data_IF_565624680327
#
_entry.id   IF_565624680327
#
_cell.length_a   1.000
_cell.length_b   1.000
_cell.length_c   1.000
_cell.angle_alpha   90.00
_cell.angle_beta   90.00
_cell.angle_gamma   90.00
#
_symmetry.space_group_name_H-M   'P 1'
#
loop_
_entity.id
_entity.type
_entity.pdbx_description
1 polymer ?
#
# COMPACT_ATOMS: atom_id res chain seq x y z
N UNK A 1 -7.31 -11.17 3.96
CA UNK A 1 -8.03 -10.33 2.73
C UNK A 1 -6.58 -9.87 2.08
N UNK A 2 -6.44 -9.73 0.65
CA UNK A 2 -5.54 -9.14 -0.06
C UNK A 2 -6.55 -8.10 -1.33
N UNK A 3 -5.54 -6.75 -0.75
CA UNK A 3 -6.24 -5.68 -0.70
C UNK A 3 -6.13 -5.03 -2.13
N UNK A 4 -7.39 -5.22 -3.12
CA UNK A 4 -6.79 -4.26 -4.25
C UNK A 4 -7.30 -2.72 -3.98
N UNK A 5 -7.40 -2.54 -3.15
CA UNK A 5 -7.59 -1.22 -2.75
C UNK A 5 -6.51 -0.05 -2.80
N UNK A 6 -5.26 -0.68 -2.75
CA UNK A 6 -4.64 0.23 -3.10
C UNK A 6 -4.71 0.59 -4.70
N UNK A 7 -4.86 0.07 -5.50
CA UNK A 7 -4.99 0.50 -6.76
C UNK A 7 -6.59 1.45 -7.32
N UNK A 8 -7.79 1.14 -6.57
CA UNK A 8 -8.44 1.47 -6.06
C UNK A 8 -8.20 3.17 -5.79
N UNK A 9 -7.69 3.06 -4.88
CA UNK A 9 -7.18 4.80 -3.67
C UNK A 9 -6.27 5.23 -5.16
N UNK A 10 -5.50 4.85 -5.43
CA UNK A 10 -4.70 4.95 -6.70
C UNK A 10 -5.50 6.19 -7.78
N UNK A 11 -6.62 5.35 -8.22
CA UNK A 11 -7.34 5.94 -9.16
C UNK A 11 -8.20 7.04 -8.44
N UNK A 12 -8.90 7.14 -7.37
CA UNK A 12 -9.38 7.86 -7.05
C UNK A 12 -8.80 8.92 -6.73
N UNK A 13 -7.47 9.24 -5.78
CA UNK A 13 -6.65 9.85 -5.87
C UNK A 13 -5.92 10.78 -7.08
N UNK A 14 -5.94 10.20 -8.47
CA UNK A 14 -5.79 10.40 -9.62
C UNK A 14 -6.88 11.40 -9.96
N UNK A 15 -8.08 10.87 -9.85
CA UNK A 15 -9.36 11.30 -10.19
C UNK A 15 -9.38 12.48 -9.30
N UNK A 16 -9.04 12.94 -8.07
CA UNK A 16 -9.57 13.77 -7.24
C UNK A 16 -8.58 15.14 -7.13
N UNK A 17 -7.68 14.57 -7.73
CA UNK A 17 -6.31 15.56 -8.39
C UNK A 17 -6.61 16.31 -9.32
N UNK A 18 -6.97 15.44 -10.11
CA UNK A 18 -7.73 16.27 -11.31
C UNK A 18 -8.91 16.72 -12.12
N UNK A 19 -9.62 16.70 -11.07
CA UNK A 19 -11.32 17.53 -10.60
C UNK A 19 -10.87 18.82 -10.35
N UNK A 20 -9.92 18.78 -10.13
CA UNK A 20 -9.12 20.55 -9.66
C UNK A 20 -9.08 21.28 -10.51
N UNK A 21 -9.04 22.54 -10.12
CA UNK A 21 -8.05 23.68 -11.48
C UNK A 21 -6.98 23.30 -11.66
N UNK A 22 -6.95 23.88 -12.93
CA UNK A 22 -5.70 23.76 -14.15
C UNK A 22 -4.73 24.25 -13.08
N UNK A 23 -4.37 25.13 -12.17
CA UNK A 23 -3.33 26.16 -11.49
C UNK A 23 -3.09 25.06 -10.31
N UNK A 24 -3.83 24.29 -10.12
CA UNK A 24 -3.58 22.67 -9.28
C UNK A 24 -2.71 21.76 -9.74
N UNK A 25 -2.72 21.20 -11.00
CA UNK A 25 -2.55 20.29 -11.66
C UNK A 25 -1.23 20.01 -11.59
N UNK A 26 -0.48 21.09 -11.18
CA UNK A 26 0.99 21.35 -10.99
C UNK A 26 1.40 20.90 -9.49
N UNK A 27 0.40 20.40 -8.86
CA UNK A 27 0.42 19.80 -7.28
C UNK A 27 1.02 18.19 -7.16
N UNK A 28 2.01 18.04 -6.57
CA UNK A 28 1.71 16.12 -6.42
C UNK A 28 1.02 16.25 -5.06
N UNK A 29 0.72 15.07 -5.33
CA UNK A 29 -0.94 14.12 -4.53
C UNK A 29 0.68 13.35 -3.43
N UNK A 30 0.39 13.77 -1.84
CA UNK A 30 0.90 12.06 -1.11
C UNK A 30 0.10 11.86 -0.72
N UNK A 31 0.24 10.40 -0.80
CA UNK A 31 -0.80 9.31 0.21
C UNK A 31 0.15 7.97 0.97
N UNK A 32 -0.42 8.38 2.51
CA UNK A 32 0.58 8.03 3.48
C UNK A 32 -0.22 7.57 4.17
N UNK A 33 -0.09 6.48 4.92
CA UNK A 33 -0.55 5.91 5.83
C UNK A 33 -0.24 4.43 6.50
N UNK A 34 -0.97 3.45 7.31
CA UNK A 34 -0.95 1.67 7.23
C UNK A 34 -1.49 1.73 6.28
N UNK A 35 -0.77 0.33 5.11
CA UNK A 35 -1.95 0.15 4.02
C UNK A 35 -2.17 -1.07 4.39
N UNK A 36 -1.25 -2.31 6.10
CA UNK A 36 -1.36 -3.46 6.16
C UNK A 36 -0.73 -4.27 4.75
N UNK A 37 -0.02 -4.00 4.12
CA UNK A 37 0.87 -5.01 3.08
C UNK A 37 2.23 -4.79 3.21
N UNK A 38 2.76 -5.96 2.99
CA UNK A 38 4.08 -5.65 2.76
C UNK A 38 4.70 -5.64 1.48
N UNK A 39 6.16 -5.04 1.38
CA UNK A 39 6.58 -4.98 0.21
C UNK A 39 6.83 -5.73 -1.11
N UNK A 40 6.67 -7.27 -0.09
CA UNK A 40 6.46 -8.61 -1.18
C UNK A 40 4.69 -8.73 -1.76
N UNK A 41 3.68 -8.09 -1.23
CA UNK A 41 2.52 -7.88 -1.65
C UNK A 41 2.00 -7.39 -2.90
N UNK A 42 1.24 -7.93 -3.42
CA UNK A 42 0.36 -7.88 -4.76
C UNK A 42 0.22 -6.53 -5.18
N UNK A 43 -0.37 -6.27 -3.93
CA UNK A 43 -0.82 -4.44 -3.59
C UNK A 43 0.12 -3.14 -3.50
N UNK A 44 1.36 -3.58 -2.99
CA UNK A 44 2.11 -2.77 -3.04
C UNK A 44 2.86 -2.81 -4.70
N UNK A 45 3.03 -4.09 -5.30
CA UNK A 45 3.44 -4.21 -6.89
C UNK A 45 2.36 -3.19 -7.93
N UNK A 46 1.01 -3.18 -7.83
CA UNK A 46 0.62 -2.75 -8.44
C UNK A 46 0.03 -1.49 -8.14
N UNK A 47 0.14 -0.69 -6.95
CA UNK A 47 0.69 0.50 -6.80
C UNK A 47 1.54 1.56 -7.41
N UNK A 48 2.89 0.61 -7.63
CA UNK A 48 4.29 1.35 -7.97
C UNK A 48 4.22 0.61 -9.81
N UNK A 49 3.41 0.65 -10.25
CA UNK A 49 2.79 0.38 -11.84
C UNK A 49 4.33 -0.96 -12.15
N UNK A 50 4.22 -2.23 -11.55
CA UNK A 50 5.07 -2.64 -11.69
C UNK A 50 4.16 -3.82 -12.17
N UNK A 51 4.97 -4.74 -13.05
CA UNK A 51 4.54 -6.30 -13.34
C UNK A 51 4.58 -6.89 -12.25
N UNK A 52 3.60 -7.75 -11.36
CA UNK A 52 3.31 -8.70 -10.55
C UNK A 52 4.45 -10.13 -10.93
N UNK A 53 5.25 -10.05 -9.70
CA UNK A 53 6.07 -11.37 -9.76
C UNK A 53 5.16 -12.43 -9.26
N UNK A 54 5.71 -14.05 -10.41
CA UNK A 54 5.13 -15.32 -10.13
C UNK A 54 3.89 -15.43 -9.16
N UNK A 55 4.96 -15.73 -7.83
CA UNK A 55 4.17 -16.09 -6.65
C UNK A 55 3.03 -14.88 -6.08
N UNK A 56 3.32 -13.35 -6.62
CA UNK A 56 1.82 -12.14 -6.24
C UNK A 56 1.46 -12.09 -7.07
N UNK A 57 0.85 -13.12 -8.36
CA UNK A 57 0.00 -13.29 -9.55
C UNK A 57 -0.50 -14.39 -8.78
N UNK A 58 -0.15 -15.37 -8.18
CA UNK A 58 -0.67 -16.59 -7.55
C UNK A 58 -1.45 -15.80 -6.18
N UNK A 59 -1.59 -15.21 -5.86
CA UNK A 59 -1.89 -14.79 -4.22
C UNK A 59 -2.96 -13.32 -4.91
N UNK A 60 -2.97 -12.75 -6.17
CA UNK A 60 -3.99 -12.23 -6.61
C UNK A 60 -5.22 -12.77 -7.09
N UNK A 61 -4.88 -13.92 -8.44
CA UNK A 61 -6.26 -14.57 -8.51
C UNK A 61 -6.72 -15.31 -7.49
N UNK A 62 -6.23 -15.50 -6.05
CA UNK A 62 -7.45 -16.16 -5.48
C UNK A 62 -8.08 -14.73 -4.64
N UNK A 63 -8.09 -13.60 -4.77
CA UNK A 63 -8.28 -12.71 -4.21
C UNK A 63 -8.50 -11.44 -5.38
N UNK A 64 -8.59 -11.50 -6.46
CA UNK A 64 -9.13 -10.56 -7.04
C UNK A 64 -10.72 -11.08 -7.71
N UNK A 65 -11.46 -10.03 -7.28
CA UNK A 65 -12.99 -10.52 -7.41
C UNK A 65 -13.45 -8.90 -6.98
N UNK A 66 -14.96 -8.80 -7.72
CA UNK A 66 -15.61 -7.69 -7.66
C UNK A 66 -17.22 -8.38 -6.84
N UNK A 67 -16.88 -7.21 -5.66
CA UNK A 67 -18.16 -7.67 -4.56
C UNK A 67 -19.54 -7.46 -5.93
N UNK A 68 -20.66 -7.96 -5.10
CA UNK A 68 -22.19 -7.79 -6.14
C UNK A 68 -22.97 -6.05 -5.53
N UNK A 69 -22.04 -5.65 -4.49
CA UNK A 69 -22.30 -4.27 -4.39
C UNK A 69 -21.99 -3.48 -5.37
N UNK A 70 -20.79 -3.22 -6.36
CA UNK A 70 -20.17 -3.00 -7.41
C UNK A 70 -20.87 -3.43 -8.89
N UNK A 71 -21.06 -4.86 -8.52
CA UNK A 71 -21.70 -5.58 -9.70
C UNK A 71 -23.08 -6.65 -9.73
N UNK A 72 -24.34 -5.81 -9.78
CA UNK A 72 -25.37 -6.48 -9.11
C UNK A 72 -25.55 -7.48 -10.29
N UNK A 73 -24.81 -8.01 -11.48
CA UNK A 73 -25.06 -9.17 -12.06
C UNK A 73 -24.71 -10.27 -11.09
N UNK A 74 -23.67 -10.30 -10.05
CA UNK A 74 -23.43 -10.97 -8.88
C UNK A 74 -24.58 -11.66 -8.42
N UNK A 75 -24.87 -13.00 -8.43
CA UNK A 75 -25.35 -13.55 -7.47
C UNK A 75 -25.73 -13.27 -6.33
N UNK A 76 -26.85 -12.59 -5.33
CA UNK A 76 -26.75 -12.30 -3.85
C UNK A 76 -27.30 -13.91 -2.95
N UNK A 77 -27.57 -14.87 -3.67
CA UNK A 77 -28.61 -16.24 -2.99
C UNK A 77 -27.82 -17.15 -2.31
N UNK A 78 -27.70 -16.76 -0.87
CA UNK A 78 -26.95 -18.09 -0.38
C UNK A 78 -25.46 -17.48 0.37
N UNK A 79 -25.63 -16.54 0.65
CA UNK A 79 -24.89 -15.76 1.74
C UNK A 79 -25.25 -15.74 3.28
N UNK A 80 -25.26 -16.59 3.95
CA UNK A 80 -25.10 -16.17 5.50
C UNK A 80 -24.34 -14.84 5.65
N UNK A 81 -25.03 -14.42 6.61
CA UNK A 81 -24.43 -12.93 7.42
C UNK A 81 -23.47 -13.68 8.07
N UNK A 82 -22.43 -12.88 7.97
CA UNK A 82 -20.93 -13.35 8.65
C UNK A 82 -21.42 -12.74 9.74
N UNK A 83 -21.52 -12.90 11.27
CA UNK A 83 -21.42 -12.56 12.74
C UNK A 83 -19.82 -11.77 12.49
N UNK A 84 -19.91 -10.78 13.03
CA UNK A 84 -18.57 -9.41 13.19
C UNK A 84 -17.65 -10.34 14.62
N UNK A 85 -16.87 -11.45 14.32
CA UNK A 85 -16.10 -11.55 15.78
C UNK A 85 -14.88 -10.61 15.72
N UNK A 86 -15.14 -10.63 17.06
CA UNK A 86 -13.78 -9.86 17.78
C UNK A 86 -12.12 -9.68 17.18
N UNK A 87 -11.55 -9.11 16.86
CA UNK A 87 -10.20 -9.39 16.41
C UNK A 87 -9.22 -9.93 17.70
N UNK A 88 -8.77 -11.81 17.05
CA UNK A 88 -7.64 -12.22 18.12
C UNK A 88 -7.69 -13.42 18.02
N UNK A 89 -7.95 -14.47 16.95
CA UNK A 89 -7.86 -16.06 17.35
C UNK A 89 -7.11 -16.28 16.02
N UNK A 90 -5.57 -17.02 15.99
CA UNK A 90 -5.37 -17.88 15.08
C UNK A 90 -5.84 -18.44 14.27
N UNK A 91 -5.45 -18.33 13.23
CA UNK A 91 -5.86 -18.87 12.10
C UNK A 91 -5.50 -19.92 11.57
N UNK A 92 -6.59 -20.92 11.65
CA UNK A 92 -7.05 -22.50 11.28
C UNK A 92 -6.99 -22.69 10.00
N UNK A 93 -6.48 -24.26 9.42
CA UNK A 93 -6.43 -24.27 8.09
C UNK A 93 -8.25 -23.88 7.08
N UNK A 94 -9.42 -23.64 8.51
CA UNK A 94 -10.62 -23.67 7.21
C UNK A 94 -10.98 -22.21 8.15
N UNK A 95 -9.96 -21.17 7.89
CA UNK A 95 -11.02 -19.60 8.53
C UNK A 95 -11.74 -18.97 7.02
N UNK A 96 -13.16 -19.17 7.49
CA UNK A 96 -14.31 -18.31 6.78
C UNK A 96 -14.07 -16.97 6.04
N UNK A 97 -12.79 -16.34 6.44
CA UNK A 97 -12.31 -15.18 5.54
C UNK A 97 -11.75 -15.10 4.65
N UNK A 98 -11.46 -16.90 3.67
CA UNK A 98 -10.52 -17.12 2.36
C UNK A 98 -11.64 -17.09 1.66
N UNK A 99 -13.07 -17.55 1.61
CA UNK A 99 -14.03 -17.64 1.01
C UNK A 99 -14.59 -16.14 0.74
N UNK A 100 -14.60 -15.18 -0.04
CA UNK A 100 -14.85 -14.52 -0.53
C UNK A 100 -16.53 -14.53 -1.56
N UNK A 101 -17.66 -14.69 -0.70
CA UNK A 101 -19.02 -14.76 -1.19
C UNK A 101 -19.54 -13.60 -1.44
N UNK A 102 -20.53 -13.34 -2.22
CA UNK A 102 -20.61 -12.79 -3.54
C UNK A 102 -20.10 -11.91 -4.15
N UNK A 103 -18.85 -12.79 -4.70
CA UNK A 103 -18.22 -12.12 -5.59
C UNK A 103 -17.92 -12.51 -7.05
N UNK A 104 -17.49 -11.83 -7.77
CA UNK A 104 -17.16 -13.06 -9.31
C UNK A 104 -15.88 -12.33 -9.36
N UNK A 105 -15.02 -13.17 -10.23
CA UNK A 105 -13.83 -12.60 -10.58
C UNK A 105 -13.81 -11.53 -11.83
N UNK A 106 -12.60 -10.71 -11.28
CA UNK A 106 -12.41 -9.20 -12.05
C UNK A 106 -12.07 -9.43 -13.65
N UNK A 107 -12.48 -8.63 -14.39
CA UNK A 107 -11.92 -8.73 -15.36
C UNK A 107 -11.22 -7.60 -16.06
N UNK A 108 -10.99 -7.22 -17.36
CA UNK A 108 -10.10 -6.37 -17.89
C UNK A 108 -10.95 -4.91 -18.04
N UNK A 109 -11.79 -5.20 -17.86
CA UNK A 109 -12.83 -4.34 -18.23
C UNK A 109 -13.55 -3.46 -16.90
N UNK A 110 -12.89 -3.98 -15.71
CA UNK A 110 -13.25 -3.17 -14.33
C UNK A 110 -12.22 -1.85 -13.89
N UNK A 111 -11.55 -1.93 -15.01
CA UNK A 111 -10.29 -0.50 -15.24
C UNK A 111 -9.71 -0.48 -13.79
N UNK A 112 -9.24 -1.69 -13.35
CA UNK A 112 -8.58 -0.95 -12.21
C UNK A 112 -7.39 -0.83 -12.04
N UNK A 113 -6.55 -0.42 -12.81
CA UNK A 113 -5.15 -0.25 -13.08
C UNK A 113 -5.08 1.29 -13.60
N UNK A 114 -5.05 2.41 -13.11
CA UNK A 114 -4.47 3.56 -13.65
C UNK A 114 -3.02 4.42 -12.61
N UNK A 115 -2.84 5.01 -12.93
CA UNK A 115 -1.19 5.77 -12.08
C UNK A 115 -0.05 4.70 -12.11
N UNK A 116 1.05 5.41 -11.65
CA UNK A 116 2.07 4.84 -11.02
C UNK A 116 2.61 6.45 -10.18
N UNK A 117 3.27 5.48 -8.48
CA UNK A 117 3.31 6.52 -7.43
C UNK A 117 5.05 6.06 -7.57
N UNK A 118 5.67 6.81 -6.67
CA UNK A 118 7.13 6.56 -5.93
C UNK A 118 6.60 6.59 -4.35
N UNK A 119 7.06 5.46 -4.14
CA UNK A 119 7.59 5.11 -2.75
C UNK A 119 8.79 6.05 -2.36
N UNK A 120 8.49 6.99 -1.54
CA UNK A 120 9.81 7.92 -0.78
C UNK A 120 10.30 6.64 0.05
N UNK A 121 10.29 5.58 0.24
CA UNK A 121 11.16 5.31 1.28
C UNK A 121 12.25 4.46 -0.13
N UNK A 122 11.67 3.63 -0.81
CA UNK A 122 12.57 3.11 -1.86
C UNK A 122 13.38 4.12 -2.51
N UNK A 123 12.78 5.54 -3.21
CA UNK A 123 13.38 6.45 -3.96
C UNK A 123 14.40 7.16 -2.77
N UNK A 124 14.17 7.35 -1.66
CA UNK A 124 15.09 7.91 -0.62
C UNK A 124 16.46 6.86 0.29
N UNK A 125 15.92 5.48 0.04
CA UNK A 125 17.07 4.45 -0.03
C UNK A 125 17.72 4.67 -0.65
N UNK A 126 17.81 4.59 -1.83
CA UNK A 126 18.56 4.56 -3.13
C UNK A 126 19.27 5.54 -3.18
N UNK A 127 19.04 6.62 -2.71
CA UNK A 127 20.18 7.65 -1.87
C UNK A 127 20.94 7.90 -0.94
N UNK A 128 20.78 7.07 -0.14
CA UNK A 128 21.70 7.03 1.27
C UNK A 128 23.05 5.73 0.90
N UNK A 129 23.79 6.34 1.01
CA UNK A 129 24.77 5.40 0.86
C UNK A 129 25.64 4.37 1.54
N UNK A 130 25.74 3.13 1.35
CA UNK A 130 26.03 1.86 2.10
C UNK A 130 24.18 1.23 2.17
N UNK A 131 23.40 1.75 1.73
CA UNK A 131 22.03 0.97 1.38
C UNK A 131 21.47 0.53 0.34
N UNK A 132 22.26 1.69 -0.49
CA UNK A 132 21.66 1.80 -1.88
C UNK A 132 23.07 0.30 -2.75
N UNK A 133 24.28 0.58 -2.09
CA UNK A 133 25.31 -0.64 -2.21
C UNK A 133 25.03 -2.22 -1.92
N UNK A 134 23.96 -2.15 -1.11
CA UNK A 134 23.74 -3.32 -0.59
C UNK A 134 22.09 -3.84 -1.59
N UNK A 135 21.79 -3.49 -2.31
CA UNK A 135 20.60 -3.60 -3.38
C UNK A 135 19.55 -4.35 -2.67
N UNK A 136 19.36 -4.01 -1.28
CA UNK A 136 18.37 -4.50 -0.79
C UNK A 136 17.15 -2.44 -0.23
N UNK A 137 16.30 -2.71 -0.99
CA UNK A 137 15.26 -1.48 -1.13
C UNK A 137 13.99 -1.93 -1.01
N UNK A 138 13.12 -1.20 -0.75
CA UNK A 138 11.80 -1.06 -0.42
C UNK A 138 11.39 -1.81 -2.04
N UNK A 139 12.16 -0.70 -3.34
CA UNK A 139 11.67 -1.59 -4.53
C UNK A 139 12.37 -3.31 -4.61
N UNK A 140 12.59 -3.39 -4.06
CA UNK A 140 13.75 -5.13 -4.18
C UNK A 140 12.51 -6.04 -3.77
N UNK A 141 11.08 -5.70 -3.33
CA UNK A 141 9.76 -6.57 -2.98
C UNK A 141 10.54 -7.91 -1.87
N UNK A 142 10.95 -7.89 -1.02
CA UNK A 142 11.42 -8.59 -0.29
C UNK A 142 10.77 -8.54 0.58
N UNK A 143 10.32 -10.24 0.99
CA UNK A 143 9.74 -10.49 2.35
C UNK A 143 9.79 -10.47 3.58
N UNK A 144 9.51 -9.45 4.38
CA UNK A 144 10.06 -8.89 5.84
C UNK A 144 9.52 -9.76 7.01
N UNK A 145 10.73 -10.12 7.89
CA UNK A 145 10.59 -10.88 8.86
C UNK A 145 8.79 -10.13 9.58
N UNK A 146 7.82 -11.37 9.79
CA UNK A 146 6.80 -10.61 10.83
C UNK A 146 7.09 -9.52 11.90
N UNK A 147 7.88 -10.12 12.70
CA UNK A 147 8.64 -9.12 13.89
C UNK A 147 9.04 -7.70 13.51
N UNK A 148 8.94 -7.28 11.89
CA UNK A 148 9.82 -6.06 11.44
C UNK A 148 8.63 -6.15 10.45
N UNK A 149 7.25 -5.92 10.26
CA UNK A 149 6.61 -5.42 9.30
C UNK A 149 6.92 -3.88 8.74
N UNK A 150 6.87 -3.99 7.55
CA UNK A 150 6.41 -2.41 6.84
C UNK A 150 5.26 -2.81 6.60
N UNK A 151 4.20 -1.97 7.23
CA UNK A 151 2.99 -1.54 6.64
C UNK A 151 2.79 0.27 6.27
N UNK A 152 3.73 0.79 6.88
CA UNK A 152 3.20 2.60 7.05
C UNK A 152 4.31 2.42 5.79
N UNK A 153 3.34 3.62 4.53
CA UNK A 153 4.17 4.06 3.37
C UNK A 153 3.81 5.35 3.53
N UNK A 154 4.60 6.28 2.51
CA UNK A 154 4.63 7.39 2.00
C UNK A 154 5.12 7.46 0.20
N UNK A 155 3.64 7.29 -0.45
CA UNK A 155 3.56 7.57 -1.46
C UNK A 155 3.52 9.06 -2.69
N UNK A 156 3.99 9.45 -3.21
CA UNK A 156 4.33 10.56 -4.01
C UNK A 156 3.19 10.04 -5.35
N UNK A 157 2.79 10.83 -5.31
CA UNK A 157 1.73 10.98 -6.77
C UNK A 157 2.83 11.97 -7.71
N UNK A 158 3.23 11.90 -8.53
CA UNK A 158 4.43 12.99 -9.27
C UNK A 158 2.91 13.81 -9.85
N UNK A 159 3.50 15.40 -10.01
CA UNK A 159 2.93 16.49 -10.59
C UNK A 159 2.99 16.89 -11.91
N UNK A 160 1.48 16.85 -12.88
CA UNK A 160 1.49 17.05 -14.16
C UNK A 160 2.47 17.79 -14.93
N UNK A 161 3.97 17.06 -15.71
CA UNK A 161 4.63 17.57 -16.21
C UNK A 161 6.00 18.24 -15.30
N UNK A 162 6.52 17.61 -13.97
CA UNK A 162 7.26 18.15 -12.98
C UNK A 162 7.37 16.52 -12.24
N UNK A 163 8.51 16.40 -11.93
CA UNK A 163 9.31 15.21 -10.75
C UNK A 163 9.40 16.26 -9.93
N UNK A 164 9.09 15.84 -8.52
CA UNK A 164 9.00 15.94 -7.31
C UNK A 164 9.85 15.35 -6.39
N UNK A 165 11.28 15.14 -6.46
CA UNK A 165 11.80 14.60 -5.66
C UNK A 165 11.79 14.58 -4.46
N UNK A 166 12.11 12.90 -4.01
CA UNK A 166 12.22 12.77 -2.74
C UNK A 166 13.95 12.88 -2.21
N UNK A 167 14.16 13.81 -1.23
CA UNK A 167 15.46 14.54 -1.22
C UNK A 167 16.18 13.65 0.05
N UNK A 168 15.14 13.71 1.11
CA UNK A 168 15.74 13.15 2.32
C UNK A 168 14.26 12.31 3.35
N UNK A 169 14.69 11.04 4.23
CA UNK A 169 13.88 10.75 4.98
C UNK A 169 14.51 10.91 6.10
N UNK A 170 13.27 10.88 6.84
CA UNK A 170 13.36 10.75 8.59
C UNK A 170 14.23 9.32 8.87
N UNK A 171 15.57 9.29 9.41
CA UNK A 171 16.24 8.10 9.94
C UNK A 171 15.29 7.67 10.85
N UNK A 172 14.87 6.03 10.21
CA UNK A 172 14.63 5.16 11.25
C UNK A 172 15.07 4.64 12.38
N UNK A 173 14.28 5.10 13.53
CA UNK A 173 15.02 4.36 15.04
C UNK A 173 15.85 2.67 14.76
N UNK A 174 16.31 2.80 15.52
CA UNK A 174 17.39 1.02 15.81
C UNK A 174 16.91 0.06 16.73
N UNK A 175 16.82 -0.98 16.21
CA UNK A 175 16.29 -1.91 17.26
C UNK A 175 16.38 -1.74 18.80
N UNK A 176 17.30 -1.54 19.07
CA UNK A 176 17.69 -1.31 20.24
C UNK A 176 17.20 -1.01 21.47
N UNK A 177 16.63 0.89 20.50
CA UNK A 177 16.05 1.73 21.17
C UNK A 177 14.35 1.68 21.08
N UNK A 178 13.74 0.61 21.06
CA UNK A 178 12.57 -0.08 21.25
C UNK A 178 12.59 -0.68 22.68
N UNK A 179 13.58 -1.62 22.75
CA UNK A 179 13.45 -2.51 23.79
C UNK A 179 12.92 -3.96 24.21
N UNK A 180 11.88 -3.81 25.12
CA UNK A 180 10.30 -4.51 25.11
C UNK A 180 9.04 -3.72 23.84
N UNK A 181 9.61 -2.79 23.05
CA UNK A 181 8.43 -2.61 22.05
C UNK A 181 7.67 -1.42 22.18
N UNK A 182 6.44 -1.33 21.39
CA UNK A 182 5.71 -0.03 20.96
C UNK A 182 4.42 -0.92 21.73
N UNK A 183 3.42 0.57 22.10
CA UNK A 183 3.48 1.49 22.71
C UNK A 183 4.51 1.58 23.74
N UNK A 184 4.53 2.97 24.68
CA UNK A 184 5.75 2.72 25.62
C UNK A 184 4.98 4.29 26.59
N UNK A 185 4.14 3.79 27.61
CA UNK A 185 3.41 4.80 28.92
C UNK A 185 4.51 6.07 29.27
N UNK A 186 4.15 7.19 28.57
CA UNK A 186 4.43 8.12 28.93
C UNK A 186 5.64 8.44 27.88
N UNK A 187 6.49 7.66 26.92
CA UNK A 187 7.22 7.91 25.73
C UNK A 187 6.11 8.15 24.51
N UNK A 188 5.79 6.95 24.24
CA UNK A 188 5.04 6.85 22.91
C UNK A 188 3.51 6.49 23.04
N UNK A 189 2.66 6.98 22.37
CA UNK A 189 0.82 6.26 22.25
C UNK A 189 0.62 5.53 21.49
N UNK A 190 1.62 5.07 20.09
CA UNK A 190 1.60 3.82 18.92
C UNK A 190 2.43 3.35 19.06
N UNK A 191 2.19 2.26 18.48
CA UNK A 191 2.87 0.80 17.96
C UNK A 191 3.19 1.31 16.48
N UNK A 192 2.71 2.32 15.87
CA UNK A 192 3.20 3.02 14.61
C UNK A 192 4.71 3.80 14.86
N UNK A 193 5.53 3.27 14.38
CA UNK A 193 6.78 4.59 14.10
C UNK A 193 5.98 5.94 13.07
N UNK A 194 6.59 6.90 13.56
CA UNK A 194 6.41 8.28 12.53
C UNK A 194 7.15 8.23 11.10
N UNK A 195 6.45 8.23 10.37
CA UNK A 195 6.94 8.43 8.72
C UNK A 195 7.59 9.89 8.56
N UNK A 196 8.56 9.87 7.59
CA UNK A 196 8.37 11.44 7.33
C UNK A 196 9.87 11.38 5.95
N UNK A 197 9.55 12.30 5.46
CA UNK A 197 10.48 12.03 4.34
C UNK A 197 10.22 13.90 3.69
N UNK A 198 11.32 14.19 2.88
CA UNK A 198 11.18 16.03 2.51
C UNK A 198 11.43 15.60 1.17
N UNK A 199 10.39 16.63 0.83
CA UNK A 199 10.33 16.74 -0.94
C UNK A 199 10.93 18.69 -1.90
N UNK A 200 11.65 18.48 -2.54
CA UNK A 200 11.67 19.43 -3.19
C UNK A 200 11.12 19.77 -4.53
N UNK A 201 10.35 21.21 -4.53
CA UNK A 201 9.54 21.51 -5.45
C UNK A 201 10.60 22.40 -5.64
N UNK A 202 10.95 22.37 -7.64
CA UNK A 202 11.16 23.59 -8.15
C UNK A 202 10.32 24.93 -8.31
N UNK A 203 10.95 26.18 -8.39
CA UNK A 203 9.54 26.90 -8.61
C UNK A 203 9.47 26.79 -10.23
N UNK A 204 8.13 27.05 -10.58
CA UNK A 204 7.83 27.28 -11.83
C UNK A 204 8.89 28.19 -13.11
#
# INVERSE_FOLDING_TARGET
MFDTTGAILLREVTKFRDDGPESQWRWSSIIAGDFNFGPDDPAYTLLMGDALLPEQKKRQDSSYVVHATIDSTVATDGAAQAEEEEEGAEAGENDPDRVIVNARPAQPSDDLQSGTVISAYDAGQRQVPGISESGLTFGSRVSVPQERRVLDYIFVLDARGRDVPVVRLAKPHRKEVFGDGLPKKGVCVSDHISLAAEQHWLPP
#
